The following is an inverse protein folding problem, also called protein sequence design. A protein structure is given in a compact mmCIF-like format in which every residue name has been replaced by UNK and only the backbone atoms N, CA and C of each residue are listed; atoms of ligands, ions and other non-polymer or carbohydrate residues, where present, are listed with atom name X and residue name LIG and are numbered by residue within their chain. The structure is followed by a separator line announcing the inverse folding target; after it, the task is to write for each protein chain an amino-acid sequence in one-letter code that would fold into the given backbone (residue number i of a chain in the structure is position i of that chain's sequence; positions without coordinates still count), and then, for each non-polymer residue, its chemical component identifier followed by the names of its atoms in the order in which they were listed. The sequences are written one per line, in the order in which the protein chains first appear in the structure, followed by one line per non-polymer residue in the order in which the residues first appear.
data_IF_641065678092
#
_entry.id   IF_641065678092
#
_cell.length_a   1.000
_cell.length_b   1.000
_cell.length_c   1.000
_cell.angle_alpha   90.00
_cell.angle_beta   90.00
_cell.angle_gamma   90.00
#
_symmetry.space_group_name_H-M   'P 1'
#
loop_
_entity.id
_entity.type
_entity.pdbx_description
1 polymer ?
#
# COMPACT_ATOMS: atom_id res chain seq x y z
N UNK A 1 -42.23 5.85 -36.56
CA UNK A 1 -42.62 6.11 -34.96
C UNK A 1 -42.89 4.66 -34.66
N UNK A 2 -42.97 3.75 -34.91
CA UNK A 2 -43.19 2.45 -34.24
C UNK A 2 -41.72 1.50 -33.66
N UNK A 3 -40.77 1.49 -34.23
CA UNK A 3 -39.60 1.38 -34.50
C UNK A 3 -38.78 2.31 -33.16
N UNK A 4 -39.33 3.92 -32.83
CA UNK A 4 -38.77 3.88 -32.00
C UNK A 4 -39.61 3.91 -30.74
N UNK A 5 -40.43 3.66 -30.63
CA UNK A 5 -41.27 3.17 -29.45
C UNK A 5 -40.91 1.74 -28.90
N UNK A 6 -40.62 0.85 -29.58
CA UNK A 6 -40.32 -0.75 -29.64
C UNK A 6 -38.98 -0.17 -29.14
N UNK A 7 -37.59 0.79 -29.44
CA UNK A 7 -36.50 0.89 -29.01
C UNK A 7 -36.03 1.31 -27.53
N UNK A 8 -37.35 1.98 -27.50
CA UNK A 8 -37.49 3.02 -25.64
C UNK A 8 -38.17 1.74 -24.30
N UNK A 9 -38.94 1.18 -25.22
CA UNK A 9 -39.28 -0.16 -24.02
C UNK A 9 -38.27 -1.19 -24.28
N UNK A 10 -37.13 -1.63 -25.27
CA UNK A 10 -36.10 -2.10 -25.18
C UNK A 10 -35.04 -1.38 -23.94
N UNK A 11 -35.03 -0.07 -24.10
CA UNK A 11 -33.97 0.73 -23.15
C UNK A 11 -34.31 0.27 -21.65
N UNK A 12 -35.61 0.76 -21.77
CA UNK A 12 -36.31 0.75 -20.28
C UNK A 12 -36.50 -0.55 -19.61
N UNK A 13 -36.86 -2.14 -20.36
CA UNK A 13 -36.70 -3.18 -19.97
C UNK A 13 -35.08 -3.63 -19.92
N UNK A 14 -34.29 -3.47 -20.33
CA UNK A 14 -32.80 -3.26 -19.63
C UNK A 14 -31.95 -2.90 -18.63
N UNK A 15 -32.79 -1.26 -18.54
CA UNK A 15 -32.63 -0.88 -16.94
C UNK A 15 -33.44 -1.24 -16.03
N UNK A 16 -35.08 -1.80 -15.98
CA UNK A 16 -35.23 -2.62 -15.51
C UNK A 16 -34.77 -4.21 -14.39
N UNK A 17 -34.19 -4.66 -16.12
CA UNK A 17 -33.34 -5.72 -15.09
C UNK A 17 -32.27 -5.12 -14.03
N UNK A 18 -31.39 -4.74 -14.63
CA UNK A 18 -30.22 -3.76 -13.90
C UNK A 18 -31.04 -3.49 -12.62
N UNK A 19 -32.27 -3.09 -12.23
CA UNK A 19 -32.10 -2.58 -11.13
C UNK A 19 -32.76 -3.62 -10.24
N UNK A 20 -32.98 -4.82 -10.80
CA UNK A 20 -33.55 -6.01 -10.25
C UNK A 20 -32.01 -6.58 -9.09
N UNK A 21 -30.60 -6.27 -9.70
CA UNK A 21 -29.74 -6.57 -8.76
C UNK A 21 -29.36 -5.80 -7.57
N UNK A 22 -29.34 -3.92 -8.05
CA UNK A 22 -29.36 -3.41 -7.12
C UNK A 22 -30.69 -3.40 -5.85
N UNK A 23 -31.85 -3.31 -6.42
CA UNK A 23 -33.15 -3.71 -5.48
C UNK A 23 -33.01 -4.80 -4.29
N UNK A 24 -32.42 -5.78 -4.76
CA UNK A 24 -31.05 -6.57 -3.78
C UNK A 24 -30.16 -6.36 -2.82
N UNK A 25 -29.78 -5.32 -3.32
CA UNK A 25 -28.07 -4.49 -3.02
C UNK A 25 -27.44 -5.46 -2.95
N UNK A 26 -27.16 -6.21 -4.01
CA UNK A 26 -26.03 -6.64 -4.17
C UNK A 26 -24.60 -6.30 -4.14
N UNK A 27 -24.50 -4.92 -4.76
CA UNK A 27 -23.54 -4.42 -4.38
C UNK A 27 -22.89 -3.82 -2.94
N UNK A 28 -23.66 -4.22 -1.69
CA UNK A 28 -23.69 -3.80 -1.02
C UNK A 28 -23.22 -4.94 0.16
N UNK A 29 -23.83 -6.15 -0.17
CA UNK A 29 -23.39 -7.06 -0.14
C UNK A 29 -22.32 -7.71 -0.21
N UNK A 30 -21.85 -7.68 -1.37
CA UNK A 30 -20.37 -7.57 -1.77
C UNK A 30 -19.36 -6.64 -1.19
N UNK A 31 -19.57 -5.66 -1.08
CA UNK A 31 -18.78 -4.81 -0.02
C UNK A 31 -18.73 -4.95 1.27
N UNK A 32 -19.71 -5.66 2.15
CA UNK A 32 -19.79 -6.17 3.56
C UNK A 32 -19.13 -7.10 3.26
N UNK A 33 -19.33 -8.30 2.51
CA UNK A 33 -18.27 -9.17 2.82
C UNK A 33 -16.50 -9.05 2.29
N UNK A 34 -16.65 -8.33 1.67
CA UNK A 34 -15.10 -8.02 0.99
C UNK A 34 -14.45 -7.29 2.63
N UNK A 35 -14.95 -6.73 3.09
CA UNK A 35 -14.76 -5.99 4.31
C UNK A 35 -14.47 -6.61 5.30
N UNK A 36 -15.45 -7.84 5.81
CA UNK A 36 -15.62 -8.89 6.36
C UNK A 36 -14.60 -9.93 6.41
N UNK A 37 -13.78 -10.07 4.95
CA UNK A 37 -13.10 -11.02 4.59
C UNK A 37 -11.72 -10.32 4.86
N UNK A 38 -11.27 -9.38 4.72
CA UNK A 38 -10.44 -8.30 5.09
C UNK A 38 -9.77 -8.25 6.26
N UNK A 39 -10.93 -7.81 7.36
CA UNK A 39 -10.88 -8.13 8.79
C UNK A 39 -10.46 -9.19 9.30
N UNK A 40 -11.09 -10.47 8.68
CA UNK A 40 -10.33 -11.49 8.94
C UNK A 40 -8.80 -12.47 8.86
N UNK A 41 -8.51 -11.74 7.57
CA UNK A 41 -7.71 -12.38 7.40
C UNK A 41 -6.12 -11.36 7.70
N UNK A 42 -6.44 -9.72 8.25
CA UNK A 42 -5.20 -9.19 8.69
C UNK A 42 -4.65 -9.59 9.90
N UNK A 43 -5.10 -10.46 10.63
CA UNK A 43 -4.06 -10.76 11.85
C UNK A 43 -3.15 -12.03 11.33
N UNK A 44 -3.23 -12.80 10.04
CA UNK A 44 -2.49 -13.71 9.32
C UNK A 44 -1.11 -12.91 8.83
N UNK A 45 -1.98 -11.92 7.72
CA UNK A 45 -0.73 -11.07 7.14
C UNK A 45 0.02 -10.60 8.09
N UNK A 46 -0.83 -9.75 8.81
CA UNK A 46 0.24 -9.10 10.15
C UNK A 46 1.89 -10.40 10.55
N UNK A 47 1.09 -11.66 10.86
CA UNK A 47 2.03 -12.72 11.54
C UNK A 47 3.16 -13.01 10.31
N UNK A 48 2.38 -13.01 8.74
CA UNK A 48 3.59 -13.17 7.78
C UNK A 48 4.55 -11.73 8.07
N UNK A 49 4.10 -10.64 8.13
CA UNK A 49 5.39 -9.78 8.19
C UNK A 49 6.39 -10.20 8.92
N UNK A 50 5.50 -10.48 10.05
CA UNK A 50 6.42 -10.64 11.55
C UNK A 50 7.46 -11.80 11.37
N UNK A 51 7.05 -13.35 10.48
CA UNK A 51 7.71 -13.79 10.70
C UNK A 51 8.81 -13.89 10.12
N UNK A 52 8.54 -12.71 8.70
CA UNK A 52 9.69 -12.01 7.92
C UNK A 52 10.29 -11.09 8.50
N UNK A 53 10.49 -10.90 9.77
CA UNK A 53 11.44 -9.83 10.48
C UNK A 53 11.11 -8.03 10.27
N UNK A 54 10.09 -8.31 9.83
CA UNK A 54 9.31 -6.44 10.09
C UNK A 54 9.20 -6.32 11.32
N UNK A 55 9.42 -5.35 11.95
CA UNK A 55 10.03 -4.98 13.19
C UNK A 55 8.75 -4.13 13.98
N UNK A 56 8.67 -3.21 12.81
CA UNK A 56 7.52 -1.96 13.21
C UNK A 56 6.47 -1.90 12.89
N UNK A 57 6.02 -1.04 13.27
CA UNK A 57 4.39 -0.61 13.12
C UNK A 57 3.38 -1.47 14.06
N UNK A 58 3.59 -1.53 15.17
CA UNK A 58 3.12 -2.34 16.02
C UNK A 58 1.76 -2.29 16.73
N UNK A 59 1.14 -1.27 16.42
CA UNK A 59 0.05 -0.63 16.53
C UNK A 59 -0.65 -1.76 15.25
N UNK A 60 -0.35 -2.36 14.31
CA UNK A 60 -1.15 -3.39 13.44
C UNK A 60 -2.05 -4.41 14.29
N UNK A 61 -1.41 -4.69 15.10
CA UNK A 61 -2.25 -6.16 15.84
C UNK A 61 -3.26 -5.74 16.46
N UNK A 62 -3.15 -4.27 17.01
CA UNK A 62 -4.01 -3.52 18.00
C UNK A 62 -5.12 -3.41 17.33
N UNK A 63 -4.94 -2.66 16.08
CA UNK A 63 -6.04 -2.28 14.92
C UNK A 63 -6.77 -3.06 14.31
N UNK A 64 -6.07 -4.30 14.24
CA UNK A 64 -6.91 -5.58 13.37
C UNK A 64 -7.84 -6.21 14.53
N UNK A 65 -7.17 -5.92 16.02
CA UNK A 65 -8.40 -5.97 17.08
C UNK A 65 -9.56 -5.44 17.36
N UNK A 66 -8.90 -3.98 16.93
CA UNK A 66 -10.06 -3.06 17.54
C UNK A 66 -11.31 -3.02 15.76
N UNK A 67 -10.76 -3.48 14.65
CA UNK A 67 -11.50 -3.87 13.42
C UNK A 67 -12.33 -5.05 13.87
N UNK A 68 -11.80 -5.62 14.33
CA UNK A 68 -12.84 -7.05 14.25
C UNK A 68 -13.92 -6.55 15.07
N UNK A 69 -13.67 -6.28 16.48
CA UNK A 69 -14.63 -5.59 17.26
C UNK A 69 -15.82 -4.98 17.04
N UNK A 70 -15.16 -3.56 15.84
CA UNK A 70 -15.79 -2.95 15.01
C UNK A 70 -17.04 -3.57 14.53
N UNK A 71 -16.90 -4.45 13.67
CA UNK A 71 -17.08 -5.23 12.47
C UNK A 71 -18.50 -6.27 13.62
N UNK A 72 -17.81 -6.89 14.48
CA UNK A 72 -19.42 -7.50 14.97
C UNK A 72 -20.25 -6.61 15.57
N UNK A 73 -19.93 -5.33 16.19
CA UNK A 73 -21.13 -4.68 16.16
C UNK A 73 -21.68 -3.73 15.23
N UNK A 74 -21.15 -4.05 14.16
CA UNK A 74 -21.38 -3.09 12.89
C UNK A 74 -22.18 -3.65 11.99
N UNK A 75 -22.05 -5.10 11.99
CA UNK A 75 -22.17 -6.07 10.79
C UNK A 75 -23.79 -6.17 11.34
N UNK A 76 -24.20 -6.65 12.42
CA UNK A 76 -26.14 -6.46 12.81
C UNK A 76 -26.63 -5.30 12.38
N UNK A 77 -26.11 -4.32 12.65
CA UNK A 77 -26.65 -2.87 12.40
C UNK A 77 -26.86 -3.01 10.65
N UNK A 78 -25.96 -3.53 9.91
CA UNK A 78 -25.73 -3.34 8.44
C UNK A 78 -26.85 -4.68 8.16
N UNK A 79 -26.82 -5.51 8.67
CA UNK A 79 -27.82 -6.66 7.80
C UNK A 79 -29.61 -6.02 8.25
N UNK A 80 -29.74 -5.56 9.46
CA UNK A 80 -31.10 -4.75 9.40
C UNK A 80 -31.21 -3.83 8.50
N UNK A 81 -30.33 -2.89 8.12
CA UNK A 81 -30.64 -1.94 7.16
C UNK A 81 -30.84 -2.72 6.03
N UNK A 82 -30.23 -3.24 5.48
CA UNK A 82 -29.81 -4.08 4.04
C UNK A 82 -31.40 -4.87 4.35
N UNK A 83 -31.96 -5.11 5.30
CA UNK A 83 -32.80 -6.10 5.68
C UNK A 83 -34.19 -5.43 5.26
N UNK A 84 -34.60 -4.31 5.69
CA UNK A 84 -35.43 -3.11 5.82
C UNK A 84 -35.86 -2.38 4.23
N UNK A 85 -34.57 -2.19 3.65
CA UNK A 85 -34.29 -1.56 2.31
C UNK A 85 -34.70 -2.60 1.39
N UNK A 86 -34.78 -3.25 1.10
CA UNK A 86 -34.92 -4.66 0.41
C UNK A 86 -35.64 -4.67 0.45
N UNK A 87 -36.43 -5.12 1.80
CA UNK A 87 -38.09 -5.19 1.82
C UNK A 87 -39.05 -4.47 1.12
N UNK A 88 -38.11 -3.19 1.46
CA UNK A 88 -39.26 -1.34 0.97
C UNK A 88 -38.98 -1.87 -0.59
N UNK A 89 -37.69 -1.73 -1.16
CA UNK A 89 -37.53 -1.79 -2.44
C UNK A 89 -38.17 -3.16 -3.14
N UNK A 90 -38.53 -4.39 -2.52
CA UNK A 90 -38.67 -5.25 -3.28
C UNK A 90 -40.65 -5.20 -3.65
N UNK A 91 -40.98 -4.21 -2.57
CA UNK A 91 -42.17 -4.24 -3.14
C UNK A 91 -42.87 -3.37 -4.02
N UNK A 92 -42.12 -2.06 -4.43
CA UNK A 92 -42.11 -1.17 -5.19
C UNK A 92 -41.49 -2.26 -6.81
N UNK A 93 -40.59 -2.81 -6.48
CA UNK A 93 -40.30 -3.75 -7.89
C UNK A 93 -41.38 -4.49 -8.36
N UNK A 94 -42.40 -5.21 -7.50
CA UNK A 94 -43.06 -6.17 -7.86
C UNK A 94 -44.18 -5.27 -8.36
N UNK A 95 -44.34 -3.93 -8.05
CA UNK A 95 -45.43 -3.06 -8.36
C UNK A 95 -44.98 -2.38 -10.51
N UNK A 96 -43.48 -2.13 -10.48
CA UNK A 96 -43.02 -2.12 -11.32
C UNK A 96 -42.90 -3.00 -12.60
N UNK A 97 -42.92 -4.21 -12.27
CA UNK A 97 -42.88 -5.61 -12.61
C UNK A 97 -44.17 -6.09 -13.19
N UNK A 98 -45.34 -5.42 -12.50
CA UNK A 98 -46.78 -5.70 -12.87
C UNK A 98 -47.11 -4.54 -14.38
N UNK A 99 -46.49 -3.72 -14.44
CA UNK A 99 -46.64 -2.49 -15.62
C UNK A 99 -45.53 -3.18 -16.66
N UNK A 100 -44.67 -3.45 -16.42
CA UNK A 100 -43.37 -4.03 -17.40
C UNK A 100 -44.99 -5.16 -18.30
N UNK A 101 -45.07 -6.19 -17.38
CA UNK A 101 -46.22 -7.47 -17.63
C UNK A 101 -47.00 -6.79 -19.10
N UNK A 102 -47.98 -6.01 -18.51
CA UNK A 102 -48.89 -5.28 -19.16
C UNK A 102 -48.45 -4.69 -20.43
N UNK A 103 -47.39 -4.07 -20.86
CA UNK A 103 -46.59 -3.45 -21.53
C UNK A 103 -45.81 -4.40 -22.31
N UNK A 104 -45.58 -5.56 -21.73
CA UNK A 104 -45.19 -6.86 -22.66
C UNK A 104 -46.04 -7.66 -23.50
N UNK A 105 -47.18 -7.44 -22.78
CA UNK A 105 -48.60 -8.30 -23.46
C UNK A 105 -48.99 -7.61 -25.15
N UNK A 106 -48.59 -6.07 -24.94
CA UNK A 106 -49.04 -5.30 -25.97
C UNK A 106 -47.83 -4.92 -26.94
N UNK A 107 -46.97 -5.49 -26.82
CA UNK A 107 -45.62 -5.15 -27.15
C UNK A 107 -45.58 -5.04 -28.94
N UNK A 108 -46.28 -5.98 -29.51
CA UNK A 108 -46.55 -6.03 -31.17
C UNK A 108 -47.19 -5.08 -31.31
N UNK A 109 -48.12 -4.28 -30.54
CA UNK A 109 -49.32 -2.86 -30.69
C UNK A 109 -48.35 -1.67 -30.36
N UNK A 110 -47.74 -1.22 -31.47
CA UNK A 110 -46.84 0.38 -31.16
C UNK A 110 -47.80 1.35 -30.60
N UNK A 111 -49.06 1.61 -31.43
CA UNK A 111 -49.66 2.26 -30.52
C UNK A 111 -50.41 2.50 -29.09
N UNK A 112 -50.49 1.39 -28.78
CA UNK A 112 -50.97 1.00 -27.55
C UNK A 112 -49.60 0.84 -26.36
N UNK A 113 -48.62 0.04 -26.56
CA UNK A 113 -47.13 0.48 -26.52
C UNK A 113 -46.86 1.97 -25.64
N UNK A 114 -46.94 2.90 -26.76
CA UNK A 114 -46.90 4.35 -26.27
C UNK A 114 -47.70 5.02 -25.67
N UNK A 115 -48.92 4.50 -25.42
CA UNK A 115 -49.70 4.81 -24.28
C UNK A 115 -49.54 4.69 -22.97
N UNK A 116 -48.48 3.16 -22.78
CA UNK A 116 -48.00 2.96 -21.49
C UNK A 116 -46.84 3.15 -21.12
N UNK A 117 -45.86 4.17 -21.91
CA UNK A 117 -44.43 4.43 -22.30
C UNK A 117 -43.97 5.21 -21.04
N UNK A 118 -44.36 6.42 -20.84
CA UNK A 118 -44.49 7.58 -20.41
C UNK A 118 -44.72 7.23 -18.74
N UNK A 119 -45.86 6.39 -18.54
CA UNK A 119 -45.97 6.08 -17.11
C UNK A 119 -45.23 4.76 -16.48
N UNK A 120 -44.51 4.28 -17.36
CA UNK A 120 -43.46 2.82 -17.34
C UNK A 120 -42.32 3.48 -17.26
N UNK A 121 -41.54 4.34 -17.66
CA UNK A 121 -40.45 5.62 -17.71
C UNK A 121 -40.16 6.04 -16.62
N UNK A 122 -41.44 6.30 -16.07
CA UNK A 122 -41.65 7.39 -14.51
C UNK A 122 -41.28 6.47 -13.44
N UNK A 123 -42.28 5.47 -13.41
CA UNK A 123 -42.29 4.15 -12.31
C UNK A 123 -40.79 3.43 -12.39
N UNK A 124 -40.35 3.50 -13.12
CA UNK A 124 -38.96 2.70 -13.60
C UNK A 124 -37.96 3.77 -12.91
N UNK A 125 -37.98 5.34 -13.35
CA UNK A 125 -36.74 5.86 -12.66
C UNK A 125 -37.23 6.88 -11.17
N UNK A 126 -38.20 6.39 -10.96
CA UNK A 126 -38.65 6.69 -9.31
C UNK A 126 -38.03 5.62 -8.84
N UNK A 127 -38.04 4.45 -9.22
CA UNK A 127 -37.72 3.34 -8.15
C UNK A 127 -36.17 3.30 -8.28
N UNK A 128 -35.28 3.42 -9.31
CA UNK A 128 -33.83 3.82 -9.39
C UNK A 128 -33.31 5.33 -8.68
N UNK A 129 -34.50 6.09 -8.71
CA UNK A 129 -34.07 7.13 -7.50
C UNK A 129 -33.71 6.60 -6.07
N UNK A 130 -35.13 5.93 -6.08
CA UNK A 130 -35.28 5.37 -4.30
C UNK A 130 -34.16 4.45 -4.48
N UNK A 131 -34.01 3.31 -4.87
CA UNK A 131 -32.95 2.49 -4.70
C UNK A 131 -31.83 2.97 -4.88
N UNK A 132 -31.47 4.21 -5.64
CA UNK A 132 -29.79 4.72 -5.35
C UNK A 132 -29.93 5.15 -3.66
N UNK A 133 -30.80 6.10 -3.07
CA UNK A 133 -30.91 6.40 -2.05
C UNK A 133 -30.64 5.24 -1.00
N UNK A 134 -31.69 4.17 -1.41
CA UNK A 134 -31.36 3.34 -0.47
C UNK A 134 -29.95 2.46 -0.24
N UNK A 135 -29.23 2.21 -1.58
CA UNK A 135 -28.13 1.63 -1.24
C UNK A 135 -26.77 2.87 -0.49
N UNK A 136 -27.07 4.59 -0.98
CA UNK A 136 -26.36 5.11 -0.03
C UNK A 136 -26.51 5.53 1.36
N UNK A 137 -27.94 5.02 1.69
CA UNK A 137 -27.92 4.94 3.42
C UNK A 137 -27.29 3.54 3.89
N UNK A 138 -27.46 2.55 3.52
CA UNK A 138 -26.39 1.32 3.91
C UNK A 138 -25.24 1.52 3.61
N UNK A 139 -24.49 2.53 2.43
CA UNK A 139 -23.10 2.46 2.14
C UNK A 139 -23.16 3.74 3.70
N UNK A 140 -23.39 4.68 4.03
CA UNK A 140 -23.15 5.72 5.10
C UNK A 140 -22.75 4.80 6.54
N UNK A 141 -23.83 3.45 6.50
CA UNK A 141 -23.29 2.69 7.88
C UNK A 141 -22.17 2.08 8.08
N UNK A 142 -21.31 1.79 6.78
CA UNK A 142 -20.04 1.49 7.53
C UNK A 142 -18.80 2.30 6.65
N UNK A 143 -18.72 3.47 5.85
CA UNK A 143 -18.08 4.02 4.56
C UNK A 143 -17.10 3.90 5.71
N UNK A 144 -16.63 4.82 7.26
CA UNK A 144 -15.40 4.99 8.01
C UNK A 144 -15.01 3.50 7.46
N UNK A 145 -15.51 2.48 8.46
CA UNK A 145 -15.17 1.44 8.83
C UNK A 145 -14.03 0.62 7.73
N UNK A 146 -14.73 0.78 6.15
CA UNK A 146 -14.02 0.46 4.89
C UNK A 146 -13.40 1.20 4.65
N UNK A 147 -13.15 2.50 5.22
CA UNK A 147 -12.70 3.32 4.75
C UNK A 147 -10.97 3.11 5.46
N UNK A 148 -11.05 2.97 6.58
CA UNK A 148 -10.17 2.42 7.46
C UNK A 148 -9.65 1.43 7.30
N UNK A 149 -10.16 -0.07 6.89
CA UNK A 149 -9.41 -1.48 6.90
C UNK A 149 -8.75 -1.26 5.46
N UNK A 150 -9.42 -0.61 4.10
CA UNK A 150 -9.10 -0.50 2.80
C UNK A 150 -7.61 0.12 2.99
N UNK A 151 -7.19 1.49 3.87
CA UNK A 151 -6.33 2.36 4.28
C UNK A 151 -5.25 0.94 5.26
N UNK A 152 -5.70 0.38 6.08
CA UNK A 152 -4.68 -0.61 6.83
C UNK A 152 -4.38 -1.95 5.76
N UNK A 153 -5.34 -2.39 4.92
CA UNK A 153 -4.50 -3.52 3.90
C UNK A 153 -3.45 -2.60 2.55
N UNK A 154 -3.97 -1.30 2.71
CA UNK A 154 -2.82 -1.00 1.68
C UNK A 154 -1.72 -1.04 2.09
N UNK A 155 -1.23 -0.31 3.53
CA UNK A 155 -0.35 -0.12 4.35
C UNK A 155 0.34 -1.74 4.69
N UNK A 156 -0.52 -2.99 4.82
CA UNK A 156 0.25 -4.27 4.69
C UNK A 156 0.75 -4.53 3.37
N UNK A 157 0.01 -4.19 2.18
CA UNK A 157 0.58 -4.63 1.07
C UNK A 157 1.54 -3.98 0.34
N UNK A 158 2.21 -2.73 1.39
CA UNK A 158 3.32 -1.99 1.24
C UNK A 158 4.35 -2.39 2.22
N UNK A 159 4.02 -2.90 3.43
CA UNK A 159 5.27 -3.65 4.24
C UNK A 159 5.62 -5.34 3.70
N UNK A 160 4.81 -5.95 3.07
CA UNK A 160 4.50 -7.04 2.08
C UNK A 160 5.49 -6.99 0.76
N UNK A 161 5.54 -5.59 0.51
CA UNK A 161 6.56 -4.96 -0.90
C UNK A 161 7.79 -4.73 -0.16
N UNK A 162 7.79 -4.37 1.13
CA UNK A 162 9.42 -3.92 1.68
C UNK A 162 10.07 -5.27 1.68
N UNK A 163 9.40 -6.14 2.50
CA UNK A 163 10.33 -7.49 2.61
C UNK A 163 10.57 -8.62 0.94
N UNK A 164 9.36 -8.58 0.38
CA UNK A 164 9.76 -8.51 -1.02
C UNK A 164 10.98 -8.29 -1.41
N UNK A 165 11.26 -7.03 -1.36
CA UNK A 165 12.28 -6.47 -2.19
C UNK A 165 13.52 -6.86 -0.96
N UNK A 166 13.19 -6.50 0.70
CA UNK A 166 14.97 -7.11 0.93
C UNK A 166 15.43 -8.41 1.13
N UNK A 167 14.23 -9.90 0.68
CA UNK A 167 14.26 -10.86 0.25
C UNK A 167 15.14 -10.92 -0.68
N UNK A 168 14.81 -10.19 -1.66
CA UNK A 168 15.72 -10.04 -3.13
C UNK A 168 17.49 -9.17 -2.71
N UNK A 169 17.24 -8.50 -2.14
CA UNK A 169 18.88 -7.70 -2.09
C UNK A 169 19.87 -8.06 -1.79
N UNK A 170 20.47 -7.76 -2.57
CA UNK A 170 22.52 -8.60 -2.37
C UNK A 170 23.20 -8.12 -1.10
N UNK A 171 22.38 -7.38 -0.10
CA UNK A 171 23.27 -7.15 1.56
C UNK A 171 22.03 -7.63 2.90
N UNK A 172 22.61 -8.35 3.75
CA UNK A 172 22.68 -8.43 4.88
C UNK A 172 22.07 -7.32 6.04
N UNK A 173 21.16 -7.56 7.25
CA UNK A 173 20.82 -6.72 7.67
C UNK A 173 21.91 -7.28 9.10
N UNK A 174 22.15 -5.83 9.37
CA UNK A 174 23.53 -5.81 10.93
C UNK A 174 22.45 -6.39 11.93
N UNK A 175 23.42 -6.53 12.74
CA UNK A 175 22.57 -7.50 13.80
C UNK A 175 22.49 -5.91 14.73
N UNK A 176 20.56 -6.90 14.99
CA UNK A 176 19.44 -5.60 15.60
C UNK A 176 19.51 -5.18 14.61
N UNK A 177 19.77 -4.89 13.39
CA UNK A 177 18.97 -4.21 12.20
C UNK A 177 17.52 -4.97 11.68
N UNK A 178 16.97 -3.69 11.28
CA UNK A 178 15.57 -4.16 10.79
C UNK A 178 15.38 -3.23 10.04
N UNK A 179 14.57 -3.61 8.91
CA UNK A 179 13.72 -2.92 8.07
C UNK A 179 12.67 -2.38 8.47
N UNK A 180 12.81 -0.72 8.00
CA UNK A 180 11.91 0.46 8.24
C UNK A 180 10.92 0.73 6.64
N UNK A 181 11.03 0.92 5.60
CA UNK A 181 10.68 0.94 4.56
C UNK A 181 11.84 1.21 2.92
N UNK A 182 11.07 0.48 2.43
CA UNK A 182 11.84 1.10 1.20
C UNK A 182 11.37 1.94 0.20
N UNK A 183 12.30 2.45 -1.20
CA UNK A 183 11.33 3.01 -2.11
C UNK A 183 12.01 2.60 -3.37
N UNK A 184 11.68 2.19 -4.69
CA UNK A 184 12.09 2.59 -5.73
C UNK A 184 12.92 3.68 -5.97
N UNK A 185 14.22 3.76 -6.48
CA UNK A 185 14.76 5.57 -7.05
C UNK A 185 15.57 5.31 -7.68
N UNK A 186 15.96 6.68 -8.00
CA UNK A 186 17.89 6.58 -8.86
C UNK A 186 18.41 7.90 -8.26
N UNK A 187 19.51 6.80 -8.18
CA UNK A 187 20.61 7.94 -7.38
C UNK A 187 21.24 8.49 -8.58
N UNK A 188 21.72 10.26 -8.14
CA UNK A 188 21.58 10.69 -9.08
C UNK A 188 23.06 10.90 -8.80
N UNK A 189 24.15 10.25 -9.23
CA UNK A 189 25.62 10.42 -9.28
C UNK A 189 26.39 11.16 -9.90
N UNK A 190 26.07 11.35 -11.28
CA UNK A 190 26.66 11.84 -12.24
C UNK A 190 25.76 13.61 -12.53
N UNK A 191 24.45 13.17 -12.19
CA UNK A 191 23.50 14.79 -12.46
C UNK A 191 23.22 14.56 -14.36
N UNK A 192 23.03 13.57 -14.80
CA UNK A 192 22.53 13.11 -15.89
C UNK A 192 21.68 11.67 -15.86
N UNK A 193 20.68 11.62 -15.40
CA UNK A 193 19.88 10.90 -16.00
C UNK A 193 19.69 9.56 -16.74
N UNK A 194 20.41 9.62 -17.87
CA UNK A 194 20.44 8.25 -18.96
C UNK A 194 21.56 7.27 -17.77
N UNK A 195 22.70 7.66 -16.68
CA UNK A 195 23.95 7.32 -16.26
C UNK A 195 23.66 7.43 -15.27
N UNK A 196 22.86 7.66 -14.49
CA UNK A 196 22.65 7.71 -12.90
C UNK A 196 21.89 6.05 -12.65
N UNK A 197 22.50 5.37 -11.90
CA UNK A 197 21.92 4.15 -11.54
C UNK A 197 20.48 4.54 -10.63
N UNK A 198 19.83 3.32 -11.65
CA UNK A 198 18.21 3.42 -10.96
C UNK A 198 18.26 1.72 -10.21
N UNK A 199 17.57 1.47 -9.27
CA UNK A 199 17.72 0.99 -7.95
C UNK A 199 16.69 0.88 -6.79
N UNK A 200 16.96 0.75 -5.87
CA UNK A 200 15.76 0.82 -4.33
C UNK A 200 16.80 1.38 -3.30
N UNK A 201 15.95 2.36 -2.92
CA UNK A 201 16.39 3.46 -1.14
C UNK A 201 15.64 2.32 -0.29
N UNK A 202 16.83 1.76 0.79
CA UNK A 202 16.04 0.92 1.93
C UNK A 202 16.65 2.00 3.16
N UNK A 203 15.44 1.97 4.49
CA UNK A 203 15.72 2.80 5.26
C UNK A 203 15.65 1.70 6.66
N UNK A 204 16.69 1.41 6.88
CA UNK A 204 16.52 0.69 8.46
C UNK A 204 16.44 1.68 9.03
N UNK A 205 16.85 1.04 10.73
CA UNK A 205 16.82 1.57 11.90
C UNK A 205 18.27 2.34 12.47
N UNK A 206 19.38 1.63 10.91
CA UNK A 206 20.51 1.66 11.29
C UNK A 206 21.04 2.83 10.51
N UNK A 207 20.96 2.35 9.20
CA UNK A 207 21.35 3.43 8.49
C UNK A 207 20.27 3.48 6.91
N UNK A 208 20.65 4.21 5.99
CA UNK A 208 20.03 3.96 4.44
C UNK A 208 21.40 3.12 3.77
N UNK A 209 20.56 2.82 2.44
CA UNK A 209 21.33 1.68 1.56
C UNK A 209 20.40 2.01 0.30
N UNK A 210 21.09 2.17 -0.64
CA UNK A 210 21.12 2.27 -2.02
C UNK A 210 21.58 0.95 -2.63
N UNK A 211 20.88 0.20 -3.21
CA UNK A 211 21.20 -1.42 -4.21
C UNK A 211 20.53 -0.75 -5.51
N UNK A 212 21.66 -0.39 -6.53
CA UNK A 212 21.50 -0.42 -7.84
C UNK A 212 21.27 -1.84 -8.11
N UNK A 213 19.89 -1.98 -9.04
CA UNK A 213 19.15 -2.78 -9.73
C UNK A 213 18.11 -2.89 -11.46
N UNK A 214 19.13 -2.71 -11.81
CA UNK A 214 18.60 -2.35 -13.19
C UNK A 214 18.96 -3.09 -14.64
N UNK A 215 18.57 -3.37 -15.65
CA UNK A 215 19.04 -4.31 -16.90
C UNK A 215 20.05 -2.86 -17.75
N UNK A 216 21.09 -2.70 -17.75
CA UNK A 216 22.30 -1.73 -18.33
C UNK A 216 22.47 -2.33 -19.92
N UNK A 217 23.15 -1.35 -20.77
CA UNK A 217 23.21 -1.63 -21.43
C UNK A 217 22.68 -2.15 -22.95
N UNK A 218 21.08 -1.74 -22.92
CA UNK A 218 20.05 -2.29 -24.11
C UNK A 218 20.29 -1.03 -25.14
N UNK A 219 20.72 -1.41 -25.93
CA UNK A 219 21.25 -1.08 -27.75
C UNK A 219 19.66 -1.37 -27.98
N UNK A 220 18.85 -0.29 -28.75
CA UNK A 220 17.92 -0.41 -29.86
C UNK A 220 17.06 -1.48 -29.67
N UNK A 221 15.88 -1.83 -28.87
CA UNK A 221 15.11 -2.95 -29.19
C UNK A 221 15.56 -4.12 -28.58
N UNK A 222 16.92 -4.21 -28.69
CA UNK A 222 17.27 -6.44 -28.56
C UNK A 222 17.01 -6.23 -27.06
N UNK A 223 16.32 -7.59 -26.72
CA UNK A 223 16.92 -8.14 -25.50
C UNK A 223 18.45 -8.60 -25.44
N UNK A 224 18.77 -7.89 -24.14
CA UNK A 224 20.43 -8.63 -24.25
C UNK A 224 21.20 -7.66 -23.34
N UNK A 225 20.34 -6.86 -22.34
CA UNK A 225 20.52 -5.76 -21.06
C UNK A 225 21.59 -6.51 -20.25
N UNK A 226 22.67 -6.39 -19.39
CA UNK A 226 22.95 -6.89 -18.14
C UNK A 226 22.25 -6.71 -17.20
N UNK A 227 21.99 -7.68 -16.53
CA UNK A 227 21.30 -7.63 -15.16
C UNK A 227 22.52 -6.84 -14.01
N UNK A 228 22.56 -5.41 -13.36
CA UNK A 228 23.57 -5.11 -12.47
C UNK A 228 22.48 -5.04 -11.38
N UNK A 229 23.00 -5.88 -10.00
CA UNK A 229 22.93 -5.76 -9.08
C UNK A 229 23.50 -5.85 -7.72
N UNK A 230 23.89 -4.41 -7.16
CA UNK A 230 25.07 -3.90 -6.21
C UNK A 230 24.83 -3.13 -5.27
N UNK A 231 24.67 -2.48 -4.20
CA UNK A 231 24.99 -2.02 -3.29
C UNK A 231 25.99 -0.60 -3.52
N UNK A 232 25.53 0.20 -4.34
CA UNK A 232 26.32 1.37 -4.75
C UNK A 232 26.89 2.08 -3.22
N UNK A 233 26.04 2.25 -2.16
CA UNK A 233 26.55 3.13 -1.05
C UNK A 233 25.43 2.60 0.05
N UNK A 234 26.53 2.60 1.45
CA UNK A 234 25.44 2.70 2.86
C UNK A 234 25.92 3.71 3.60
N UNK A 235 25.05 4.40 4.29
CA UNK A 235 25.23 5.34 5.49
C UNK A 235 24.43 5.16 6.83
N UNK A 236 25.59 4.78 7.61
CA UNK A 236 25.07 4.97 9.10
C UNK A 236 24.06 6.21 9.79
N UNK A 237 22.68 6.42 9.95
CA UNK A 237 21.99 7.14 10.55
C UNK A 237 22.30 8.18 11.00
N UNK A 238 23.53 7.87 11.95
CA UNK A 238 24.41 8.89 12.54
C UNK A 238 25.52 9.59 11.81
N UNK A 239 25.47 9.44 11.08
CA UNK A 239 26.38 10.17 9.49
C UNK A 239 25.65 11.06 8.59
N UNK A 240 24.23 11.13 9.02
CA UNK A 240 23.30 12.03 8.28
C UNK A 240 23.61 13.54 8.78
N UNK A 241 23.21 14.48 8.39
CA UNK A 241 23.68 15.77 8.98
C UNK A 241 22.22 16.57 8.57
N UNK A 242 22.07 16.15 7.40
CA UNK A 242 20.21 16.90 6.79
C UNK A 242 19.55 15.84 6.04
N UNK A 243 18.50 16.12 5.96
CA UNK A 243 17.93 15.51 5.10
C UNK A 243 16.97 16.69 4.45
N UNK A 244 17.15 17.11 2.74
CA UNK A 244 15.98 17.92 2.34
C UNK A 244 14.86 17.38 1.03
N UNK A 245 13.83 17.64 0.99
CA UNK A 245 13.02 17.12 -0.66
C UNK A 245 12.89 18.50 -1.47
N UNK A 246 12.88 18.09 -2.27
CA UNK A 246 12.51 18.96 -3.87
C UNK A 246 11.68 18.14 -4.54
N UNK A 247 10.33 18.84 -4.98
CA UNK A 247 9.25 18.55 -6.01
C UNK A 247 9.63 19.30 -7.44
N UNK A 248 10.18 18.75 -8.19
CA UNK A 248 10.32 19.32 -9.74
C UNK A 248 9.19 19.36 -10.56
N UNK A 249 8.60 20.17 -10.84
CA UNK A 249 7.21 20.60 -11.72
C UNK A 249 7.07 21.13 -12.46
N UNK A 250 6.77 21.22 -13.20
CA UNK A 250 5.74 20.40 -14.10
C UNK A 250 6.46 19.58 -15.72
N UNK A 251 5.68 19.04 -16.38
CA UNK A 251 6.46 18.01 -17.01
C UNK A 251 7.47 16.96 -16.66
N UNK A 252 7.36 16.04 -15.43
CA UNK A 252 8.51 15.46 -14.82
C UNK A 252 8.02 14.79 -13.46
N UNK A 253 7.67 15.93 -12.64
CA UNK A 253 7.41 15.63 -11.05
C UNK A 253 8.13 14.69 -10.29
N UNK A 254 9.47 15.16 -10.49
CA UNK A 254 10.43 14.35 -9.99
C UNK A 254 10.49 14.16 -8.58
N UNK A 255 10.77 13.38 -7.53
CA UNK A 255 10.27 13.98 -5.85
C UNK A 255 11.77 13.58 -5.45
N UNK A 256 12.64 14.31 -5.40
CA UNK A 256 14.63 14.21 -5.00
C UNK A 256 14.09 14.50 -3.37
N UNK A 257 15.26 13.59 -2.85
CA UNK A 257 15.67 13.54 -1.24
C UNK A 257 17.03 14.07 -1.47
N UNK A 258 17.54 14.82 -0.69
CA UNK A 258 18.97 15.91 -0.85
C UNK A 258 19.71 15.25 0.51
N UNK A 259 20.41 14.60 1.04
CA UNK A 259 21.36 14.38 1.91
C UNK A 259 22.57 15.24 1.69
N UNK A 260 22.60 15.63 3.49
CA UNK A 260 24.32 16.33 3.68
C UNK A 260 24.43 15.66 4.48
N UNK A 261 25.81 14.97 4.58
CA UNK A 261 26.63 13.84 5.11
C UNK A 261 28.05 14.76 6.37
N UNK A 262 28.08 14.01 7.65
CA UNK A 262 28.98 14.88 8.44
C UNK A 262 30.11 14.38 7.96
N UNK A 263 31.15 15.10 8.28
CA UNK A 263 32.76 15.02 7.92
C UNK A 263 33.39 13.69 8.34
N UNK A 264 33.96 12.56 7.39
CA UNK A 264 34.34 11.32 7.52
C UNK A 264 33.41 10.06 6.79
N UNK A 265 31.99 10.60 6.19
CA UNK A 265 31.31 9.94 5.09
C UNK A 265 32.13 9.87 3.67
N UNK A 266 32.03 9.01 3.11
CA UNK A 266 32.04 8.38 2.12
C UNK A 266 31.32 9.47 0.85
N UNK A 267 30.90 10.09 1.02
CA UNK A 267 30.57 11.27 0.17
C UNK A 267 30.06 12.84 1.17
N UNK A 268 30.46 13.85 0.37
CA UNK A 268 29.63 15.25 1.31
C UNK A 268 27.96 15.22 1.19
N UNK A 269 27.61 14.88 -0.42
CA UNK A 269 26.22 14.86 -0.37
C UNK A 269 25.89 14.06 -1.57
N UNK A 270 24.32 13.57 -1.01
CA UNK A 270 23.77 12.41 -1.70
C UNK A 270 22.62 12.74 -2.12
N UNK A 271 22.15 12.88 -3.19
CA UNK A 271 20.84 12.88 -4.33
C UNK A 271 20.22 11.99 -4.60
N UNK A 272 19.09 11.08 -4.44
CA UNK A 272 18.59 10.08 -5.11
C UNK A 272 16.80 10.98 -4.99
N UNK A 273 16.35 10.49 -6.62
CA UNK A 273 14.87 10.63 -6.64
C UNK A 273 14.20 9.70 -6.10
N UNK A 274 12.98 9.64 -5.74
CA UNK A 274 12.24 8.80 -5.13
C UNK A 274 11.38 9.03 -6.02
N UNK A 275 11.01 7.33 -6.78
CA UNK A 275 9.78 6.88 -7.61
C UNK A 275 8.39 6.14 -7.03
N UNK A 276 7.27 6.59 -8.22
CA UNK A 276 6.25 5.42 -7.71
C UNK A 276 5.12 6.18 -7.17
N UNK A 277 5.22 5.51 -5.84
CA UNK A 277 3.75 6.02 -4.90
C UNK A 277 4.64 6.70 -3.84
N UNK A 278 6.38 6.22 -3.71
CA UNK A 278 6.80 7.07 -2.80
C UNK A 278 6.46 8.77 -3.04
N UNK A 279 6.30 9.21 -1.32
CA UNK A 279 6.42 10.42 -1.45
C UNK A 279 7.69 11.41 -0.69
N UNK A 280 8.73 12.67 -1.53
CA UNK A 280 9.45 12.97 -0.34
C UNK A 280 9.41 13.38 0.79
N UNK A 281 8.56 14.52 0.88
CA UNK A 281 8.15 15.00 2.31
C UNK A 281 7.79 13.82 3.41
N UNK A 282 7.15 12.60 3.04
CA UNK A 282 7.07 11.89 4.01
C UNK A 282 8.11 10.65 4.38
N UNK A 283 9.08 10.60 3.23
CA UNK A 283 10.70 9.85 3.48
C UNK A 283 11.59 10.85 4.37
N UNK A 284 11.99 12.25 4.07
CA UNK A 284 12.13 12.82 5.03
C UNK A 284 11.96 13.00 6.30
N UNK A 285 10.73 12.70 6.32
CA UNK A 285 9.77 13.04 8.03
C UNK A 285 10.18 11.78 8.14
N UNK A 286 10.12 10.11 7.77
CA UNK A 286 10.40 9.19 8.51
C UNK A 286 11.84 8.92 8.52
N UNK A 287 12.89 9.76 7.96
CA UNK A 287 14.16 9.64 8.35
C UNK A 287 14.29 10.19 9.17
N UNK A 288 13.89 11.58 9.21
CA UNK A 288 13.97 12.16 10.69
C UNK A 288 13.75 11.41 11.87
N UNK A 289 12.95 11.23 11.89
CA UNK A 289 11.62 10.54 13.06
C UNK A 289 13.07 9.41 13.96
N UNK A 290 13.71 8.52 12.52
CA UNK A 290 14.46 7.31 13.07
C UNK A 290 15.79 7.77 13.28
N UNK A 291 16.57 8.81 12.99
CA UNK A 291 17.27 9.51 13.29
C UNK A 291 17.52 10.44 15.06
N UNK A 292 16.15 10.88 15.31
CA UNK A 292 15.83 11.16 16.84
C UNK A 292 14.84 9.64 17.12
N UNK A 293 15.17 8.45 17.18
CA UNK A 293 15.06 7.66 17.28
C UNK A 293 13.43 7.67 17.83
N UNK A 294 12.46 8.51 17.49
CA UNK A 294 11.15 8.49 17.69
C UNK A 294 10.23 7.22 17.06
N UNK A 295 10.82 6.38 16.95
CA UNK A 295 9.91 5.07 16.06
C UNK A 295 10.19 3.79 16.85
N UNK A 296 11.14 4.24 17.80
CA UNK A 296 11.66 2.98 18.96
C UNK A 296 10.22 2.33 19.67
N UNK A 297 9.02 2.93 19.99
CA UNK A 297 7.87 2.99 20.38
C UNK A 297 6.84 1.95 19.75
N UNK A 298 7.27 2.36 18.16
CA UNK A 298 6.76 1.12 17.22
C UNK A 298 7.13 -0.05 16.80
N UNK A 299 8.08 -0.59 17.83
CA UNK A 299 8.34 -2.01 17.67
C UNK A 299 7.50 -2.95 18.10
N UNK A 300 7.29 -3.81 17.61
CA UNK A 300 6.64 -5.11 17.32
C UNK A 300 7.93 -6.35 18.05
N UNK A 301 9.20 -6.13 17.14
CA UNK A 301 10.46 -7.03 17.32
C UNK A 301 11.26 -6.14 18.51
N UNK A 302 11.55 -6.61 19.57
CA UNK A 302 12.24 -6.00 20.37
C UNK A 302 13.58 -6.39 20.01
N UNK A 303 14.91 -5.96 19.63
CA UNK A 303 16.58 -6.08 19.54
C UNK A 303 16.65 -7.29 21.02
N UNK A 304 17.24 -8.11 20.92
CA UNK A 304 17.70 -8.90 22.02
C UNK A 304 18.97 -8.17 22.68
N UNK A 305 18.31 -7.74 24.17
CA UNK A 305 18.58 -6.93 25.16
C UNK A 305 20.33 -7.82 25.22
N UNK A 306 20.54 -8.55 25.10
CA UNK A 306 22.18 -8.85 25.31
C UNK A 306 23.21 -8.65 24.34
N UNK A 307 22.49 -8.91 23.05
CA UNK A 307 23.00 -8.71 21.58
C UNK A 307 23.26 -7.07 21.51
N UNK A 308 22.11 -6.26 22.07
CA UNK A 308 22.94 -4.85 22.09
C UNK A 308 23.84 -4.43 22.77
N UNK A 309 23.79 -4.96 23.94
CA UNK A 309 24.76 -4.64 24.87
C UNK A 309 26.20 -5.59 24.52
N UNK A 310 26.06 -6.58 23.91
CA UNK A 310 27.13 -6.97 23.22
C UNK A 310 28.49 -5.62 22.11
N UNK A 311 26.72 -5.50 20.99
CA UNK A 311 26.88 -4.42 20.00
C UNK A 311 27.61 -3.09 20.72
N UNK A 312 27.32 -2.59 21.65
CA UNK A 312 27.95 -1.58 22.85
C UNK A 312 28.91 -1.49 23.05
N UNK A 313 29.24 -2.75 23.33
CA UNK A 313 30.66 -2.89 23.64
C UNK A 313 31.52 -3.54 22.56
N UNK A 314 31.29 -3.97 21.11
CA UNK A 314 32.24 -4.04 20.70
C UNK A 314 33.52 -3.28 20.20
N UNK A 315 34.46 -3.60 19.86
CA UNK A 315 35.95 -3.03 19.44
C UNK A 315 34.78 -2.42 17.80
N UNK A 316 35.47 -1.58 17.87
CA UNK A 316 35.09 0.02 16.50
C UNK A 316 36.56 -0.21 15.85
N UNK A 317 37.43 -0.43 16.62
CA UNK A 317 39.24 -0.27 15.98
C UNK A 317 39.99 -1.87 16.15
N UNK A 318 40.88 -2.39 15.17
CA UNK A 318 41.50 -3.20 15.74
C UNK A 318 42.51 -2.66 16.54
N UNK A 319 42.63 -3.56 18.21
CA UNK A 319 43.87 -3.67 18.91
C UNK A 319 44.65 -3.87 18.20
N UNK A 320 44.96 -4.43 17.51
CA UNK A 320 46.05 -5.03 16.69
C UNK A 320 46.90 -4.10 15.72
N UNK A 321 46.08 -3.67 14.93
CA UNK A 321 46.72 -2.11 14.03
C UNK A 321 46.02 -0.77 14.24
N UNK A 322 45.00 -1.09 14.98
CA UNK A 322 44.55 0.64 15.11
C UNK A 322 43.33 0.75 13.73
N UNK A 323 43.13 -0.22 12.95
CA UNK A 323 42.41 0.18 11.44
C UNK A 323 41.08 -0.11 12.02
N UNK A 324 39.95 0.94 11.63
CA UNK A 324 38.74 0.81 11.75
C UNK A 324 38.01 -0.64 11.69
N UNK A 325 37.19 -1.51 12.43
CA UNK A 325 36.60 -2.03 11.89
C UNK A 325 34.96 -2.36 11.03
N UNK A 326 35.06 -3.49 10.58
CA UNK A 326 33.71 -3.01 9.72
C UNK A 326 32.68 -3.53 10.59
N UNK A 327 31.30 -2.95 10.44
CA UNK A 327 29.91 -2.96 11.32
C UNK A 327 29.87 -4.51 11.40
N UNK A 328 28.99 -5.02 12.43
CA UNK A 328 28.36 -6.79 12.78
C UNK A 328 27.41 -6.59 12.12
N UNK A 329 27.46 -7.23 11.04
CA UNK A 329 25.96 -8.04 10.86
C UNK A 329 25.77 -9.31 11.92
N UNK A 330 23.92 -9.91 11.91
CA UNK A 330 23.40 -10.51 12.29
C UNK A 330 24.23 -11.61 13.09
N UNK A 331 24.14 -11.71 14.32
CA UNK A 331 24.95 -13.32 14.69
C UNK A 331 26.33 -13.06 14.55
N UNK A 332 26.83 -12.56 14.24
CA UNK A 332 28.66 -12.24 14.50
C UNK A 332 29.12 -12.40 15.23
N UNK A 333 30.02 -13.33 16.41
CA UNK A 333 30.32 -13.33 17.07
C UNK A 333 31.84 -12.68 17.60
N UNK A 334 32.57 -12.76 15.42
CA UNK A 334 34.01 -12.34 15.64
C UNK A 334 33.88 -11.80 14.48
N UNK A 335 34.99 -10.49 14.32
CA UNK A 335 35.27 -9.81 12.93
C UNK A 335 36.55 -9.85 12.61
N UNK A 336 36.93 -9.57 11.10
CA UNK A 336 38.38 -9.75 10.67
C UNK A 336 38.80 -8.51 10.27
N UNK A 337 39.58 -7.82 10.72
CA UNK A 337 40.56 -6.76 10.15
C UNK A 337 40.50 -6.86 8.67
N UNK A 338 40.42 -5.84 7.82
CA UNK A 338 40.65 -6.01 6.72
C UNK A 338 42.25 -5.47 6.32
N UNK A 339 42.68 -4.65 7.12
CA UNK A 339 43.93 -3.97 6.97
C UNK A 339 45.10 -5.30 7.49
N UNK A 340 44.97 -5.92 8.80
CA UNK A 340 45.81 -6.85 9.24
C UNK A 340 45.83 -7.67 9.25
N UNK A 341 43.91 -8.53 8.71
CA UNK A 341 43.89 -10.07 8.93
C UNK A 341 43.69 -10.73 10.24
N UNK A 342 44.04 -10.15 11.22
CA UNK A 342 43.14 -10.14 12.42
C UNK A 342 42.07 -10.55 12.87
N UNK A 343 41.75 -11.55 13.45
CA UNK A 343 40.12 -11.83 14.01
C UNK A 343 40.01 -11.98 15.20
N UNK A 344 39.25 -10.75 15.24
CA UNK A 344 38.47 -10.34 16.90
C UNK A 344 36.89 -10.90 17.52
N UNK A 345 37.25 -11.52 18.67
CA UNK A 345 36.33 -12.68 18.77
C UNK A 345 35.22 -11.35 19.93
N UNK A 346 33.88 -11.25 19.77
CA UNK A 346 32.87 -10.38 20.53
C UNK A 346 32.31 -10.93 21.20
#
# INVERSE_FOLDING_TARGET
MSEEVIRQFNSLKQRFKQLSDDVRMDVINREVTSIETKIHNMPAEIQKIRQRGYAFRSYLEQKAEVFSKHWEALHRRITMVIEQEVGCLSQEFSEVERRFNLAERVANHPERLAGLLDDLRDAVQELDEKTKASVNRAREVYATLKKDVDENQRQLDEINWFCDVKDEATFDLLAGESLFMVAKGEWVATGKGKDDPDGYLYLTDQRIVFEQKEKVGKKLGLFGGKQVQEVEWEIPLNQIEGVEWENKGLFGGKDMLHFTLRSGAPYDKITVEVKGAADNKYWVKQIERMIAGETNDERAIEPDPEMVEKLRNAPTECHICGATLPPLAGNMNQVSCEYCGSVIRI
#
